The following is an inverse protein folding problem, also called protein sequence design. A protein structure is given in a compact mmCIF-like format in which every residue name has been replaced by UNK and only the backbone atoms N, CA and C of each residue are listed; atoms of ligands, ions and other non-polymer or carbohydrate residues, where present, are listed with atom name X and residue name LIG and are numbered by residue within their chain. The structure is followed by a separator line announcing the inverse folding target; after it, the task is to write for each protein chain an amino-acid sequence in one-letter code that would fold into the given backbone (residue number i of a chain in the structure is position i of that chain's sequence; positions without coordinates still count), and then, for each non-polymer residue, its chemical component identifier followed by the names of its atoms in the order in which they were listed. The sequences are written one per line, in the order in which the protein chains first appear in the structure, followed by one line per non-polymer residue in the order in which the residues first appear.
data_IF_447849660102
#
_entry.id   IF_447849660102
#
_cell.length_a   1.000
_cell.length_b   1.000
_cell.length_c   1.000
_cell.angle_alpha   90.00
_cell.angle_beta   90.00
_cell.angle_gamma   90.00
#
_symmetry.space_group_name_H-M   'P 1'
#
loop_
_entity.id
_entity.type
_entity.pdbx_description
1 polymer ?
#
# COMPACT_ATOMS: atom_id res chain seq x y z
N UNK A 1 24.68 -40.45 11.10
CA UNK A 1 24.55 -39.81 9.94
C UNK A 1 23.33 -38.60 10.53
N UNK A 2 24.17 -37.46 11.25
CA UNK A 2 23.95 -36.21 11.98
C UNK A 2 23.09 -34.97 11.09
N UNK A 3 21.97 -35.08 10.99
CA UNK A 3 21.30 -33.61 9.92
C UNK A 3 21.59 -32.76 10.02
N UNK A 4 22.71 -32.07 9.03
CA UNK A 4 22.34 -30.71 9.03
C UNK A 4 21.36 -29.87 8.83
N UNK A 5 20.69 -29.74 9.97
CA UNK A 5 20.15 -28.05 9.78
C UNK A 5 20.89 -26.97 9.31
N UNK A 6 20.45 -26.62 7.95
CA UNK A 6 21.31 -25.68 7.44
C UNK A 6 20.62 -24.31 8.61
N UNK A 7 20.63 -23.82 9.52
CA UNK A 7 20.33 -22.90 10.16
C UNK A 7 20.28 -21.17 9.29
N UNK A 8 18.51 -21.31 8.65
CA UNK A 8 18.16 -20.40 8.07
C UNK A 8 19.42 -18.81 8.60
N UNK A 9 20.16 -18.36 8.03
CA UNK A 9 20.72 -17.03 8.73
C UNK A 9 19.28 -16.28 8.86
N UNK A 10 19.31 -15.48 10.27
CA UNK A 10 18.84 -14.87 11.20
C UNK A 10 18.91 -14.05 10.25
N UNK A 11 17.81 -13.05 10.09
CA UNK A 11 18.15 -11.99 9.28
C UNK A 11 17.23 -10.35 10.78
N UNK A 12 18.67 -10.33 11.65
CA UNK A 12 18.51 -8.87 12.33
C UNK A 12 18.22 -8.06 11.45
N UNK A 13 17.11 -6.75 12.14
CA UNK A 13 16.66 -5.90 11.00
C UNK A 13 18.66 -5.07 10.17
N UNK A 14 18.47 -5.51 9.00
CA UNK A 14 19.84 -5.95 7.94
C UNK A 14 19.77 -4.57 7.65
N UNK A 15 20.94 -4.30 7.26
CA UNK A 15 20.99 -2.65 6.60
C UNK A 15 20.27 -2.45 4.75
N UNK A 16 19.64 -3.56 4.56
CA UNK A 16 18.67 -3.48 3.61
C UNK A 16 17.06 -3.36 3.85
N UNK A 17 17.06 -3.33 5.38
CA UNK A 17 15.79 -2.20 5.80
C UNK A 17 16.11 -1.02 5.84
N UNK A 18 17.34 -0.28 5.84
CA UNK A 18 16.99 1.30 6.14
C UNK A 18 17.06 1.92 4.98
N UNK A 19 16.35 2.75 5.37
CA UNK A 19 15.63 3.71 4.21
C UNK A 19 15.81 5.40 4.68
N UNK A 20 16.19 5.87 3.86
CA UNK A 20 16.65 7.84 4.40
C UNK A 20 14.49 7.84 5.26
N UNK A 21 15.62 8.79 6.37
CA UNK A 21 13.88 8.86 7.35
C UNK A 21 12.79 9.64 6.53
N UNK A 22 13.25 10.71 5.31
CA UNK A 22 12.53 11.58 4.86
C UNK A 22 11.81 10.76 3.97
N UNK A 23 11.96 9.49 3.67
CA UNK A 23 11.07 8.74 3.02
C UNK A 23 10.05 7.81 3.62
N UNK A 24 10.30 6.96 4.74
CA UNK A 24 9.62 6.10 5.73
C UNK A 24 8.95 7.11 6.61
N UNK A 25 9.56 8.45 7.62
CA UNK A 25 8.74 8.76 8.50
C UNK A 25 8.28 10.29 7.94
N UNK A 26 8.78 11.49 7.49
CA UNK A 26 8.96 12.45 7.22
C UNK A 26 7.99 12.91 6.09
N UNK A 27 7.53 11.86 4.99
CA UNK A 27 6.76 12.27 3.52
C UNK A 27 5.56 11.85 4.08
N UNK A 28 5.46 10.81 4.86
CA UNK A 28 4.07 9.80 5.12
C UNK A 28 3.50 11.22 6.17
N UNK A 29 3.79 11.58 6.98
CA UNK A 29 3.82 12.57 7.90
C UNK A 29 3.16 14.11 7.12
N UNK A 30 4.37 14.35 6.72
CA UNK A 30 4.03 15.70 5.52
C UNK A 30 3.01 15.42 5.09
N UNK A 31 2.09 14.18 4.22
CA UNK A 31 0.96 14.07 3.42
C UNK A 31 0.24 14.50 4.50
N UNK A 32 0.29 13.65 5.61
CA UNK A 32 -0.79 13.74 6.49
C UNK A 32 -1.34 15.02 6.80
N UNK A 33 -0.23 15.94 7.54
CA UNK A 33 -0.23 17.66 7.40
C UNK A 33 -0.93 18.14 6.64
N UNK A 34 -0.59 18.12 5.36
CA UNK A 34 -0.97 18.86 4.35
C UNK A 34 -2.12 18.62 3.90
N UNK A 35 -2.77 17.42 3.84
CA UNK A 35 -4.46 16.89 3.97
C UNK A 35 -5.47 17.75 4.91
N UNK A 36 -4.54 17.45 5.88
CA UNK A 36 -5.59 17.63 7.28
C UNK A 36 -5.38 19.45 7.24
N UNK A 37 -4.19 20.60 6.96
CA UNK A 37 -4.48 21.38 6.51
C UNK A 37 -5.60 21.97 5.69
N UNK A 38 -5.03 21.42 4.42
CA UNK A 38 -5.85 21.66 3.00
C UNK A 38 -7.23 21.65 3.51
N UNK A 39 -7.66 20.63 3.81
CA UNK A 39 -9.11 20.35 4.60
C UNK A 39 -10.13 21.49 5.38
N UNK A 40 -9.63 21.87 6.18
CA UNK A 40 -9.81 22.72 7.20
C UNK A 40 -9.65 24.39 7.05
N UNK A 41 -8.52 24.40 6.00
CA UNK A 41 -8.06 25.89 5.79
C UNK A 41 -8.24 26.68 4.52
N UNK A 42 -8.90 25.56 3.85
CA UNK A 42 -9.06 25.81 1.91
C UNK A 42 -9.86 24.20 1.31
N UNK A 43 -11.35 24.12 1.82
CA UNK A 43 -12.18 23.32 2.00
C UNK A 43 -12.45 23.12 0.25
N UNK A 44 -12.77 24.29 -0.26
CA UNK A 44 -13.03 24.52 -1.53
C UNK A 44 -12.22 23.75 -2.61
N UNK A 45 -10.33 24.79 -2.54
CA UNK A 45 -9.35 24.10 -2.66
C UNK A 45 -9.29 22.08 -2.82
N UNK A 46 -9.50 21.91 -1.55
CA UNK A 46 -9.53 20.55 -1.19
C UNK A 46 -10.16 19.48 -2.00
N UNK A 47 -11.62 20.15 -2.16
CA UNK A 47 -12.65 19.04 -3.00
C UNK A 47 -12.26 19.38 -4.44
N UNK A 48 -11.94 20.23 -5.00
CA UNK A 48 -11.43 20.42 -6.21
C UNK A 48 -9.75 19.61 -6.70
N UNK A 49 -9.53 20.21 -6.28
CA UNK A 49 -7.85 19.53 -6.71
C UNK A 49 -7.15 18.57 -5.51
N UNK A 50 -7.55 18.12 -4.88
CA UNK A 50 -7.19 16.76 -3.56
C UNK A 50 -8.20 15.93 -3.74
N UNK A 51 -9.68 16.00 -3.58
CA UNK A 51 -10.79 15.09 -3.35
C UNK A 51 -11.25 15.30 -4.65
N UNK A 52 -10.88 15.59 -5.84
CA UNK A 52 -12.11 15.47 -6.84
C UNK A 52 -12.23 13.60 -7.86
N UNK A 53 -13.32 13.30 -7.95
CA UNK A 53 -13.66 12.27 -8.69
C UNK A 53 -12.54 11.49 -9.60
N UNK A 54 -12.87 12.62 -10.76
CA UNK A 54 -12.04 12.12 -11.94
C UNK A 54 -10.97 13.03 -11.73
N UNK A 55 -10.10 13.71 -11.47
CA UNK A 55 -8.81 14.29 -11.47
C UNK A 55 -7.97 14.82 -9.87
N UNK A 56 -8.76 14.28 -9.19
CA UNK A 56 -8.20 14.74 -7.66
C UNK A 56 -6.50 14.33 -7.69
N UNK A 57 -5.75 14.72 -6.81
CA UNK A 57 -4.36 14.63 -6.34
C UNK A 57 -4.12 12.83 -5.73
N UNK A 58 -5.35 13.21 -5.16
CA UNK A 58 -5.34 11.40 -4.57
C UNK A 58 -5.55 10.42 -5.13
N UNK A 59 -6.40 10.53 -6.08
CA UNK A 59 -6.56 9.54 -7.55
C UNK A 59 -5.12 9.62 -8.39
N UNK A 60 -4.92 10.46 -8.84
CA UNK A 60 -3.57 10.42 -9.58
C UNK A 60 -2.53 10.19 -8.32
N UNK A 61 -2.82 9.61 -7.53
CA UNK A 61 -1.50 8.76 -6.62
C UNK A 61 -1.89 7.60 -6.42
N UNK A 62 -3.29 7.31 -6.57
CA UNK A 62 -3.83 5.84 -6.17
C UNK A 62 -3.32 4.97 -7.46
N UNK A 63 -3.44 5.94 -8.70
CA UNK A 63 -3.23 4.98 -9.81
C UNK A 63 -1.52 5.23 -9.75
N UNK A 64 -0.95 6.30 -9.41
CA UNK A 64 0.89 6.47 -9.90
C UNK A 64 1.48 5.33 -8.96
N UNK A 65 1.15 5.52 -7.87
CA UNK A 65 1.97 4.56 -6.82
C UNK A 65 1.82 3.38 -6.81
N UNK A 66 1.14 2.79 -7.00
CA UNK A 66 0.81 1.32 -6.98
C UNK A 66 1.32 0.54 -8.83
N UNK A 67 1.32 1.74 -9.81
CA UNK A 67 1.89 1.59 -10.99
C UNK A 67 3.73 1.26 -10.89
N UNK A 68 4.09 2.56 -9.38
CA UNK A 68 5.88 2.49 -9.30
C UNK A 68 6.04 0.88 -9.15
N UNK A 69 5.16 0.48 -8.28
CA UNK A 69 4.68 -1.15 -7.34
C UNK A 69 5.10 -1.88 -8.48
N UNK A 70 4.67 -1.91 -9.58
CA UNK A 70 4.49 -2.93 -10.64
C UNK A 70 5.73 -2.77 -11.19
N UNK A 71 5.84 -1.84 -11.75
CA UNK A 71 6.96 -1.74 -12.75
C UNK A 71 8.08 -1.96 -11.66
N UNK A 72 8.35 -1.73 -10.37
CA UNK A 72 9.64 -2.82 -9.38
C UNK A 72 9.20 -3.77 -9.30
N UNK A 73 8.49 -4.24 -9.16
CA UNK A 73 8.28 -5.97 -8.87
C UNK A 73 8.31 -6.78 -10.10
N UNK A 74 8.06 -6.40 -11.17
CA UNK A 74 8.21 -6.88 -13.10
C UNK A 74 10.23 -7.07 -12.72
N UNK A 75 10.28 -5.31 -13.06
CA UNK A 75 12.19 -5.17 -12.28
C UNK A 75 12.81 -6.72 -11.70
N UNK A 76 12.46 -6.67 -10.49
CA UNK A 76 12.62 -8.04 -9.43
C UNK A 76 12.49 -9.11 -10.25
N UNK A 77 11.23 -9.68 -11.22
CA UNK A 77 10.82 -10.48 -11.77
C UNK A 77 12.30 -11.13 -12.49
N UNK A 78 13.43 -10.48 -13.27
CA UNK A 78 14.43 -10.39 -13.74
C UNK A 78 15.53 -10.80 -13.05
N UNK A 79 15.46 -10.18 -11.54
CA UNK A 79 16.49 -10.33 -10.84
C UNK A 79 16.84 -12.03 -10.59
N UNK A 80 18.34 -12.40 -10.91
CA UNK A 80 18.56 -14.59 -10.31
C UNK A 80 18.35 -14.32 -8.74
N UNK A 81 18.21 -13.58 -8.36
CA UNK A 81 18.04 -13.99 -6.71
C UNK A 81 16.17 -14.12 -6.90
N UNK A 82 15.57 -13.65 -7.55
CA UNK A 82 13.90 -14.14 -7.56
C UNK A 82 13.83 -15.25 -8.16
N UNK A 83 14.46 -15.27 -9.37
CA UNK A 83 14.46 -16.73 -9.74
C UNK A 83 15.06 -17.45 -9.94
N UNK A 84 15.38 -17.52 -8.84
CA UNK A 84 16.25 -18.50 -7.99
C UNK A 84 14.91 -19.59 -7.28
N UNK A 85 14.54 -18.41 -6.20
CA UNK A 85 14.20 -19.12 -5.45
C UNK A 85 12.42 -19.06 -6.12
N UNK A 86 11.59 -20.14 -6.33
CA UNK A 86 10.43 -20.10 -6.87
C UNK A 86 9.15 -19.36 -6.04
N UNK A 87 9.39 -19.79 -4.48
CA UNK A 87 8.08 -19.14 -4.25
C UNK A 87 8.44 -17.17 -3.84
N UNK A 88 10.07 -17.08 -4.03
CA UNK A 88 10.52 -15.41 -3.87
C UNK A 88 9.14 -15.18 -5.43
N UNK A 89 9.65 -15.59 -6.42
CA UNK A 89 9.35 -15.18 -7.72
C UNK A 89 7.79 -15.34 -7.86
N UNK A 90 6.96 -16.37 -7.08
CA UNK A 90 5.33 -16.47 -7.14
C UNK A 90 4.98 -15.03 -6.73
N UNK A 91 5.81 -14.73 -5.48
CA UNK A 91 5.41 -13.84 -4.46
C UNK A 91 5.39 -12.37 -5.02
N UNK A 92 6.27 -12.15 -5.52
CA UNK A 92 6.77 -11.18 -6.79
C UNK A 92 6.01 -10.56 -7.47
N UNK A 93 5.68 -12.10 -7.94
CA UNK A 93 4.66 -12.11 -9.46
C UNK A 93 3.11 -11.41 -8.89
N UNK A 94 2.68 -12.11 -7.29
CA UNK A 94 1.93 -11.90 -7.40
C UNK A 94 1.13 -10.41 -6.60
N UNK A 95 2.21 -9.51 -6.11
CA UNK A 95 2.92 -8.47 -5.75
C UNK A 95 3.04 -7.07 -6.88
N UNK A 96 3.49 -7.87 -8.21
CA UNK A 96 3.24 -7.15 -9.50
C UNK A 96 1.89 -6.88 -9.48
N UNK A 97 1.42 -8.47 -9.90
CA UNK A 97 -0.25 -8.49 -10.61
C UNK A 97 -1.30 -7.78 -9.54
N UNK A 98 -0.64 -7.48 -7.95
CA UNK A 98 -1.51 -6.48 -7.36
C UNK A 98 -1.49 -5.33 -7.77
N UNK A 99 -0.52 -4.81 -7.72
CA UNK A 99 -0.54 -3.22 -7.99
C UNK A 99 -0.54 -3.24 -8.99
N UNK A 100 -0.66 -3.93 -10.24
CA UNK A 100 -1.28 -3.90 -11.67
C UNK A 100 -2.90 -3.91 -11.90
N UNK A 101 -3.57 -4.48 -10.74
CA UNK A 101 -4.68 -4.35 -10.26
C UNK A 101 -5.41 -3.47 -10.00
N UNK A 102 -4.57 -2.65 -8.90
CA UNK A 102 -4.88 -1.47 -8.28
C UNK A 102 -4.85 -0.17 -9.22
N UNK A 103 -3.31 0.16 -9.71
CA UNK A 103 -3.48 1.12 -10.45
C UNK A 103 -4.37 1.04 -11.87
N UNK A 104 -4.43 -0.19 -12.30
CA UNK A 104 -6.00 -0.18 -13.67
C UNK A 104 -6.69 0.05 -12.89
N UNK A 105 -7.81 -0.50 -11.99
CA UNK A 105 -8.63 0.10 -11.19
C UNK A 105 -8.72 1.43 -11.31
N UNK A 106 -8.01 2.00 -10.47
CA UNK A 106 -8.13 3.89 -9.70
C UNK A 106 -7.69 4.62 -11.19
N UNK A 107 -7.13 4.04 -12.78
CA UNK A 107 -7.66 4.40 -13.70
C UNK A 107 -8.03 4.23 -14.93
N UNK A 108 -9.23 3.30 -14.38
CA UNK A 108 -10.63 3.11 -15.50
C UNK A 108 -9.94 1.57 -16.18
N UNK A 109 -8.67 1.22 -16.40
CA UNK A 109 -8.18 0.37 -16.79
C UNK A 109 -7.51 1.31 -18.13
N UNK A 110 -6.67 2.59 -17.92
CA UNK A 110 -6.42 3.47 -18.96
C UNK A 110 -8.06 4.61 -19.09
N UNK A 111 -9.43 4.15 -19.09
CA UNK A 111 -10.23 5.15 -20.00
C UNK A 111 -10.26 6.42 -19.57
N UNK A 112 -9.91 7.13 -18.37
CA UNK A 112 -9.26 8.01 -17.86
C UNK A 112 -8.48 9.01 -18.67
N UNK A 113 -7.41 8.18 -19.17
CA UNK A 113 -6.59 8.78 -20.06
C UNK A 113 -7.04 8.70 -21.79
N UNK A 114 -7.01 7.77 -22.38
CA UNK A 114 -7.52 7.69 -23.20
C UNK A 114 -9.04 7.59 -23.99
N UNK A 115 -9.94 8.02 -23.12
CA UNK A 115 -11.15 8.73 -23.04
C UNK A 115 -12.05 8.05 -24.07
N UNK A 116 -11.94 6.73 -24.32
CA UNK A 116 -13.10 5.55 -25.07
C UNK A 116 -13.96 5.49 -24.19
N UNK A 117 -15.28 5.41 -25.48
CA UNK A 117 -16.42 5.62 -24.24
C UNK A 117 -16.88 3.81 -23.88
N UNK A 118 -17.54 3.92 -22.43
CA UNK A 118 -17.61 2.59 -21.85
C UNK A 118 -18.90 1.67 -22.74
N UNK A 119 -18.15 0.31 -22.92
CA UNK A 119 -19.18 -0.87 -23.71
C UNK A 119 -20.99 -0.64 -23.33
N UNK A 120 -21.82 -0.36 -24.23
CA UNK A 120 -23.06 -0.78 -23.37
C UNK A 120 -23.66 -2.06 -22.51
N UNK A 121 -23.06 -2.80 -22.78
CA UNK A 121 -23.20 -3.85 -21.68
C UNK A 121 -22.45 -3.70 -19.99
N UNK A 122 -21.31 -3.13 -20.21
CA UNK A 122 -20.62 -2.54 -19.04
C UNK A 122 -21.69 -1.46 -18.34
N UNK A 123 -21.98 -0.30 -19.14
CA UNK A 123 -22.71 0.87 -18.42
C UNK A 123 -23.74 0.00 -17.80
N UNK A 124 -24.54 -1.47 -18.08
CA UNK A 124 -25.64 -1.73 -17.39
C UNK A 124 -25.00 -2.34 -16.31
N UNK A 125 -23.91 -2.13 -15.76
CA UNK A 125 -23.73 -2.54 -14.28
C UNK A 125 -22.53 -1.79 -13.58
N UNK A 126 -21.97 -0.88 -14.34
CA UNK A 126 -20.99 -0.19 -13.83
C UNK A 126 -21.67 1.48 -13.64
N UNK A 127 -21.67 1.54 -12.56
CA UNK A 127 -22.31 3.50 -11.75
C UNK A 127 -21.83 4.24 -12.12
N UNK A 128 -20.50 4.45 -12.72
CA UNK A 128 -19.84 5.28 -13.17
C UNK A 128 -19.33 5.66 -14.58
N UNK A 129 -20.28 4.81 -15.67
CA UNK A 129 -19.59 4.59 -17.00
C UNK A 129 -18.50 4.45 -17.25
N UNK A 130 -17.80 3.74 -16.64
CA UNK A 130 -16.21 3.26 -16.60
C UNK A 130 -16.25 1.60 -16.57
N UNK A 131 -14.83 1.62 -16.86
CA UNK A 131 -14.41 0.05 -17.10
C UNK A 131 -13.80 -0.55 -16.21
N UNK A 132 -13.24 -0.09 -15.19
CA UNK A 132 -13.22 -0.48 -14.07
C UNK A 132 -14.15 -1.71 -13.14
N UNK A 133 -13.74 -2.72 -12.76
CA UNK A 133 -14.80 -3.39 -11.59
C UNK A 133 -14.96 -2.86 -10.28
N UNK A 134 -14.56 -2.11 -9.55
CA UNK A 134 -14.83 -1.32 -8.63
C UNK A 134 -15.94 -0.67 -8.37
N UNK A 135 -16.44 0.10 -8.97
CA UNK A 135 -17.42 0.81 -9.78
C UNK A 135 -18.82 -0.31 -10.09
N UNK A 136 -18.74 -1.74 -9.90
CA UNK A 136 -19.55 -2.39 -10.75
C UNK A 136 -20.41 -2.83 -8.93
N UNK A 137 -20.11 -3.14 -8.03
CA UNK A 137 -20.46 -3.45 -6.87
C UNK A 137 -19.72 -2.81 -6.12
N UNK A 138 -20.88 -2.79 -4.48
CA UNK A 138 -19.56 -2.51 -3.50
C UNK A 138 -18.74 -3.83 -3.13
N UNK A 139 -19.56 -4.80 -3.25
CA UNK A 139 -17.96 -5.95 -3.00
C UNK A 139 -16.92 -5.66 -3.74
N UNK A 140 -16.85 -5.30 -5.03
CA UNK A 140 -15.53 -5.13 -5.87
C UNK A 140 -15.07 -3.74 -5.13
N UNK A 141 -15.61 -2.71 -5.02
CA UNK A 141 -14.80 -1.82 -4.01
C UNK A 141 -14.44 -2.31 -2.34
N UNK A 142 -15.04 -2.78 -1.78
CA UNK A 142 -14.94 -2.89 -0.07
C UNK A 142 -13.96 -4.06 0.22
N UNK A 143 -14.55 -5.48 -0.82
CA UNK A 143 -13.64 -6.79 -0.11
C UNK A 143 -11.87 -6.67 -0.64
N UNK A 144 -11.31 -5.72 -1.79
CA UNK A 144 -10.31 -5.75 -1.98
C UNK A 144 -9.35 -4.97 -1.12
N UNK A 145 -10.03 -3.62 -0.75
CA UNK A 145 -9.61 -2.63 0.35
C UNK A 145 -9.85 -3.09 1.61
N UNK A 146 -10.93 -3.97 1.85
CA UNK A 146 -10.31 -4.80 3.41
C UNK A 146 -9.25 -5.90 3.80
N UNK A 147 -8.98 -6.44 2.41
CA UNK A 147 -7.72 -7.28 2.23
C UNK A 147 -6.57 -6.94 2.30
N UNK A 148 -6.49 -5.75 1.75
CA UNK A 148 -5.07 -4.82 1.64
C UNK A 148 -5.42 -4.22 3.53
N UNK A 149 -6.38 -3.59 3.95
CA UNK A 149 -6.33 -3.21 5.47
C UNK A 149 -5.65 -4.16 6.64
N UNK A 150 -6.29 -5.58 6.48
CA UNK A 150 -6.09 -6.52 7.05
C UNK A 150 -4.42 -6.88 6.78
N UNK A 151 -3.96 -6.67 5.44
CA UNK A 151 -2.51 -6.76 5.45
C UNK A 151 -1.27 -5.83 5.85
N UNK A 152 -2.27 -5.06 5.91
CA UNK A 152 -1.06 -3.42 6.71
C UNK A 152 -1.68 -4.02 8.33
N UNK A 153 -2.58 -3.60 8.43
CA UNK A 153 -2.71 -3.94 10.56
C UNK A 153 -1.66 -5.75 10.69
N UNK A 154 -2.32 -6.62 10.16
CA UNK A 154 -1.30 -7.81 10.31
C UNK A 154 0.27 -7.29 10.32
N UNK A 155 0.90 -7.27 9.10
CA UNK A 155 2.33 -6.72 8.36
C UNK A 155 2.88 -5.56 8.76
N UNK A 156 1.95 -4.47 8.88
CA UNK A 156 2.81 -3.24 9.19
C UNK A 156 2.44 -2.80 10.77
N UNK A 157 1.41 -3.35 11.40
CA UNK A 157 1.62 -3.21 12.86
C UNK A 157 2.02 -4.09 13.77
N UNK A 158 1.14 -5.27 13.70
CA UNK A 158 1.14 -6.62 14.55
C UNK A 158 2.61 -6.97 14.61
N UNK A 159 2.87 -7.61 13.12
CA UNK A 159 4.37 -8.35 13.23
C UNK A 159 5.40 -7.55 13.26
N UNK A 160 5.71 -6.26 12.90
CA UNK A 160 6.92 -5.35 13.69
C UNK A 160 6.89 -5.30 14.62
N UNK A 161 5.48 -5.06 15.68
CA UNK A 161 5.56 -4.94 17.03
C UNK A 161 5.83 -6.05 17.99
N UNK A 162 5.68 -7.44 17.24
CA UNK A 162 5.78 -8.30 17.85
C UNK A 162 7.14 -9.61 18.08
N UNK A 163 7.50 -8.55 16.66
CA UNK A 163 9.03 -9.13 16.33
C UNK A 163 10.08 -8.19 17.46
N UNK A 164 9.61 -6.94 17.88
CA UNK A 164 10.44 -6.25 19.08
C UNK A 164 10.42 -7.34 20.58
N UNK A 165 9.54 -7.91 20.68
CA UNK A 165 9.63 -9.34 21.67
C UNK A 165 9.88 -10.68 21.65
N UNK A 166 9.91 -10.98 20.42
CA UNK A 166 10.21 -12.19 19.39
C UNK A 166 10.81 -12.25 18.27
N UNK A 167 12.43 -11.95 18.50
CA UNK A 167 12.94 -11.49 17.56
C UNK A 167 12.64 -12.97 16.23
N UNK A 168 13.10 -14.07 16.97
CA UNK A 168 12.54 -15.03 15.97
C UNK A 168 11.54 -15.40 14.74
N UNK A 169 10.52 -14.32 14.53
CA UNK A 169 9.64 -14.04 13.94
C UNK A 169 10.18 -13.78 12.43
N UNK A 170 11.73 -12.93 12.59
CA UNK A 170 12.17 -12.60 11.83
C UNK A 170 13.55 -13.82 11.43
N UNK A 171 13.15 -14.83 11.80
CA UNK A 171 14.50 -16.10 11.55
C UNK A 171 13.84 -16.90 10.51
N UNK A 172 12.69 -16.97 10.12
CA UNK A 172 11.94 -17.71 9.44
C UNK A 172 12.24 -17.60 7.90
N UNK A 173 11.83 -18.29 6.66
CA UNK A 173 12.33 -17.88 5.48
C UNK A 173 11.03 -16.86 5.25
N UNK A 174 9.90 -16.41 5.53
CA UNK A 174 9.28 -15.62 4.93
C UNK A 174 9.55 -14.23 5.73
N UNK A 175 10.65 -14.09 6.32
CA UNK A 175 11.68 -13.16 7.39
C UNK A 175 11.85 -11.49 5.88
N UNK A 176 12.37 -11.88 4.66
CA UNK A 176 12.25 -11.36 3.27
C UNK A 176 11.58 -10.56 2.78
N UNK A 177 10.39 -11.15 3.01
CA UNK A 177 8.77 -9.99 2.61
C UNK A 177 8.52 -9.62 4.21
N UNK A 178 8.81 -9.65 5.21
CA UNK A 178 8.13 -9.30 6.03
C UNK A 178 8.22 -7.83 6.51
N UNK A 179 7.53 -6.91 6.75
CA UNK A 179 7.64 -5.70 6.84
C UNK A 179 8.51 -5.36 8.31
N UNK A 180 9.27 -4.27 8.05
CA UNK A 180 10.48 -4.07 9.13
C UNK A 180 9.95 -2.81 9.82
N UNK A 181 10.09 -2.42 10.91
CA UNK A 181 9.32 -1.47 11.80
C UNK A 181 9.45 -0.53 10.79
N UNK A 182 10.28 -0.03 10.55
CA UNK A 182 10.15 1.63 9.56
C UNK A 182 9.05 1.82 8.60
N UNK A 183 8.00 0.58 8.65
CA UNK A 183 7.31 0.56 8.24
C UNK A 183 6.00 1.03 8.93
N UNK A 184 6.16 1.12 9.99
CA UNK A 184 4.83 1.05 11.28
C UNK A 184 4.24 2.75 11.07
N UNK A 185 5.22 3.94 10.84
CA UNK A 185 4.22 4.89 10.75
C UNK A 185 3.62 5.26 9.45
N UNK A 186 3.57 4.50 8.72
CA UNK A 186 2.93 4.39 7.44
C UNK A 186 1.65 3.79 7.97
N UNK A 187 1.37 2.68 8.01
CA UNK A 187 0.85 2.08 8.91
C UNK A 187 -0.39 2.44 9.52
N UNK A 188 -0.02 2.96 10.74
CA UNK A 188 -0.42 3.63 11.86
C UNK A 188 -1.31 4.59 11.50
N UNK A 189 -0.34 5.64 10.25
CA UNK A 189 -1.16 6.84 9.64
C UNK A 189 -2.48 6.21 8.68
N UNK A 190 -2.36 4.94 8.17
CA UNK A 190 -3.54 4.78 7.39
C UNK A 190 -4.43 4.14 8.31
N UNK A 191 -4.12 3.38 9.18
CA UNK A 191 -5.52 2.97 10.33
C UNK A 191 -6.08 4.28 11.00
N UNK A 192 -5.00 5.50 11.49
CA UNK A 192 -5.53 6.57 12.09
C UNK A 192 -6.23 7.41 11.34
N UNK A 193 -5.91 7.82 10.11
CA UNK A 193 -6.79 8.17 8.74
C UNK A 193 -8.16 7.61 8.72
N UNK A 194 -8.61 6.75 8.79
CA UNK A 194 -9.80 6.08 8.74
C UNK A 194 -10.86 5.93 9.89
N UNK A 195 -9.91 6.06 11.09
CA UNK A 195 -10.69 5.63 12.41
C UNK A 195 -10.75 6.92 12.93
N UNK A 196 -9.84 8.18 12.77
CA UNK A 196 -9.88 9.10 13.53
C UNK A 196 -11.22 10.23 13.91
N UNK A 197 -12.20 9.90 13.47
CA UNK A 197 -13.51 10.38 13.57
C UNK A 197 -13.86 9.46 14.52
N UNK A 198 -14.02 8.34 14.65
CA UNK A 198 -14.40 7.38 15.66
C UNK A 198 -13.57 7.38 17.11
N UNK A 199 -12.35 7.88 17.12
CA UNK A 199 -11.36 8.31 18.10
C UNK A 199 -12.06 9.19 18.72
N UNK A 200 -12.25 10.47 17.70
CA UNK A 200 -12.60 11.58 18.31
C UNK A 200 -14.13 12.02 19.01
N UNK A 201 -14.71 11.20 18.15
CA UNK A 201 -15.95 10.71 18.85
C UNK A 201 -15.85 10.25 20.51
N UNK A 202 -14.79 9.60 20.68
CA UNK A 202 -14.72 8.27 21.66
C UNK A 202 -14.25 9.51 22.47
N UNK A 203 -13.91 10.54 22.45
CA UNK A 203 -13.65 12.00 23.90
C UNK A 203 -14.48 12.96 23.60
N UNK A 204 -15.42 12.79 23.50
CA UNK A 204 -16.70 13.87 22.92
C UNK A 204 -16.17 14.99 22.60
N UNK A 205 -15.78 14.87 21.14
CA UNK A 205 -15.09 16.01 19.72
C UNK A 205 -15.63 15.36 18.92
N UNK A 206 -17.21 16.11 18.11
CA UNK A 206 -17.41 15.57 17.07
C UNK A 206 -16.50 16.52 15.58
N UNK A 207 -15.65 16.50 15.59
CA UNK A 207 -14.70 16.98 14.17
C UNK A 207 -14.33 16.35 13.62
N UNK A 208 -14.10 16.58 12.07
CA UNK A 208 -13.46 15.88 10.81
C UNK A 208 -12.29 16.39 11.12
N UNK A 209 -10.99 14.98 11.20
CA UNK A 209 -9.66 15.63 10.51
C UNK A 209 -9.34 15.46 9.37
N UNK A 210 -9.71 14.33 8.56
CA UNK A 210 -10.04 13.98 7.33
C UNK A 210 -10.86 13.76 6.16
N UNK A 211 -10.58 15.13 5.58
CA UNK A 211 -12.33 14.91 4.46
C UNK A 211 -11.65 13.70 3.44
N UNK A 212 -12.85 12.81 3.00
CA UNK A 212 -12.99 11.39 2.47
C UNK A 212 -11.52 10.96 2.93
N UNK A 213 -11.57 10.57 4.35
CA UNK A 213 -10.88 9.71 5.18
C UNK A 213 -10.67 8.20 4.38
N UNK A 214 -11.22 7.61 3.73
CA UNK A 214 -11.51 6.38 2.80
C UNK A 214 -9.67 6.63 2.17
N UNK A 215 -9.72 7.68 1.07
CA UNK A 215 -9.25 7.63 -0.19
C UNK A 215 -7.77 8.12 1.00
N UNK A 216 -7.57 9.19 1.83
CA UNK A 216 -6.78 9.18 2.51
C UNK A 216 -5.78 8.02 3.29
N UNK A 217 -6.80 6.94 3.87
CA UNK A 217 -6.08 5.65 3.76
C UNK A 217 -5.59 4.61 2.84
N UNK A 218 -6.17 4.85 1.60
CA UNK A 218 -5.81 4.57 0.37
C UNK A 218 -4.57 4.39 -0.02
N UNK A 219 -4.04 6.27 0.25
CA UNK A 219 -2.83 6.78 -0.05
C UNK A 219 -1.49 5.87 0.71
N UNK A 220 -1.93 5.87 2.09
CA UNK A 220 -1.08 5.19 3.01
C UNK A 220 -0.91 3.60 2.36
N UNK A 221 -2.35 2.65 2.33
CA UNK A 221 -1.96 1.24 1.90
C UNK A 221 -1.07 1.14 0.53
N UNK A 222 -1.49 2.26 -0.35
CA UNK A 222 -0.77 2.14 -1.76
C UNK A 222 1.15 2.43 -1.47
N UNK A 223 0.95 3.43 -0.67
CA UNK A 223 2.42 3.71 0.24
C UNK A 223 3.04 2.61 0.90
N UNK A 224 2.42 2.04 1.90
CA UNK A 224 3.20 1.04 2.29
C UNK A 224 3.07 -0.11 1.26
N UNK A 225 2.51 -0.73 0.49
CA UNK A 225 3.05 -1.67 -0.36
C UNK A 225 4.05 -1.20 -1.36
N UNK A 226 4.33 0.07 -1.85
CA UNK A 226 5.59 0.44 -2.11
C UNK A 226 7.04 0.22 -1.40
N UNK A 227 6.76 0.75 0.16
CA UNK A 227 7.97 0.61 0.91
C UNK A 227 8.21 -0.65 0.60
N UNK A 228 7.53 -1.58 0.80
CA UNK A 228 7.72 -2.93 1.50
C UNK A 228 8.54 -3.52 0.00
N UNK A 229 8.09 -3.04 -1.17
CA UNK A 229 8.55 -3.46 -2.75
C UNK A 229 10.12 -2.94 -2.40
N UNK A 230 10.22 -1.79 -2.37
CA UNK A 230 11.40 -1.06 -2.19
C UNK A 230 12.20 -1.81 -1.18
N UNK A 231 11.75 -2.24 0.38
CA UNK A 231 12.98 -2.60 1.02
C UNK A 231 12.88 -4.54 0.48
N UNK A 232 11.94 -5.09 0.07
CA UNK A 232 12.72 -6.76 -0.93
C UNK A 232 13.17 -6.29 -1.59
N UNK A 233 13.16 -5.33 -2.36
CA UNK A 233 14.11 -5.35 -3.76
C UNK A 233 15.81 -5.11 -2.79
N UNK A 234 16.15 -3.87 -2.13
CA UNK A 234 17.14 -3.99 -1.33
C UNK A 234 17.21 -5.19 -0.94
N UNK A 235 16.82 -6.20 0.24
CA UNK A 235 17.11 -7.48 0.13
C UNK A 235 17.55 -8.11 -0.39
N UNK A 236 16.80 -8.45 -1.34
CA UNK A 236 17.46 -9.11 -2.55
C UNK A 236 18.82 -9.16 -3.31
N UNK A 237 19.02 -7.51 -3.37
CA UNK A 237 20.25 -6.70 -4.03
C UNK A 237 21.65 -7.29 -2.80
N UNK A 238 21.11 -7.16 -1.73
CA UNK A 238 22.28 -7.49 -0.01
C UNK A 238 22.03 -9.22 -0.32
N UNK A 239 21.26 -10.22 -0.89
CA UNK A 239 22.02 -11.46 -1.04
C UNK A 239 20.92 -12.19 0.05
N UNK A 240 20.16 -11.36 0.84
CA UNK A 240 19.11 -12.08 2.25
C UNK A 240 18.36 -12.97 1.51
N UNK A 241 18.34 -13.52 0.80
CA UNK A 241 17.15 -14.57 0.09
C UNK A 241 17.91 -16.11 0.34
#
# INVERSE_FOLDING_TARGET
MTSHESHAPSIPQSDADHLPRWVWLWLPLAVAVILLVLAHAAPEFYAVWMGSEERGLLELSHALIPLAGFILGVRMLFMPQVRRHKWISIWVLLAALGCLYISGEEASWGQHYLKWDTPEAWQAVNDQEETNLHNVSSWFDQKPRAVLELGVVLGGILIPLAALKRPEIRQSRFAIVLPPLITLPTAVLAEFSKNSERLLSAIDYDGILFSRASEVQETYFFYFILLNLIILRRRLIAGQT
#
